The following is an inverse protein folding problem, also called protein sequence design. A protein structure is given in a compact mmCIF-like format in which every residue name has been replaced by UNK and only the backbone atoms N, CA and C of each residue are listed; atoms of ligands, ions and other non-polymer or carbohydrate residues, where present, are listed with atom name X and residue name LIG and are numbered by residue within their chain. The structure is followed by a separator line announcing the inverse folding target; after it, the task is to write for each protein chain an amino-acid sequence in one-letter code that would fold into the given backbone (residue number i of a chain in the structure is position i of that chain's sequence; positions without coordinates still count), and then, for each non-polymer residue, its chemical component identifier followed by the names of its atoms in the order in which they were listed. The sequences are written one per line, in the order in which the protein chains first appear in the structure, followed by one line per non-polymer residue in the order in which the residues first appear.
data_IF_410609632397
#
_entry.id   IF_410609632397
#
_cell.length_a   1.000
_cell.length_b   1.000
_cell.length_c   1.000
_cell.angle_alpha   90.00
_cell.angle_beta   90.00
_cell.angle_gamma   90.00
#
_symmetry.space_group_name_H-M   'P 1'
#
loop_
_entity.id
_entity.type
_entity.pdbx_description
1 polymer ?
#
# COMPACT_ATOMS: atom_id res chain seq x y z
N UNK A 1 -13.37 17.42 -2.40
CA UNK A 1 -12.74 16.28 -1.54
C UNK A 1 -13.20 15.61 -0.98
N UNK A 2 -13.16 14.37 -0.58
CA UNK A 2 -13.63 13.03 0.27
C UNK A 2 -12.80 13.31 1.50
N UNK A 3 -13.27 13.10 2.48
CA UNK A 3 -12.72 12.47 3.84
C UNK A 3 -13.51 11.69 4.01
N UNK A 4 -13.03 10.08 4.17
CA UNK A 4 -13.45 9.22 4.79
C UNK A 4 -12.77 8.44 5.75
N UNK A 5 -12.88 8.76 7.01
CA UNK A 5 -11.99 7.74 8.04
C UNK A 5 -12.72 6.63 8.26
N UNK A 6 -11.69 5.56 8.35
CA UNK A 6 -11.85 4.81 9.03
C UNK A 6 -10.99 3.70 10.53
N UNK A 7 -12.08 4.23 11.26
CA UNK A 7 -11.60 4.08 12.55
C UNK A 7 -11.92 2.25 12.60
N UNK A 8 -10.84 1.71 12.54
CA UNK A 8 -10.96 0.28 12.55
C UNK A 8 -11.14 -0.63 14.12
N UNK A 9 -11.01 0.05 15.05
CA UNK A 9 -10.78 0.28 16.25
C UNK A 9 -12.65 -0.03 17.00
N UNK A 10 -13.52 0.66 16.06
CA UNK A 10 -14.90 0.65 15.78
C UNK A 10 -15.84 -0.68 15.25
N UNK A 11 -15.04 -1.58 14.46
CA UNK A 11 -15.82 -2.63 13.74
C UNK A 11 -16.41 -1.98 12.56
N UNK A 12 -16.99 -0.83 12.26
CA UNK A 12 -18.07 -0.37 11.24
C UNK A 12 -17.29 -0.68 9.83
N UNK A 13 -17.57 -1.49 9.41
CA UNK A 13 -16.98 -2.23 8.13
C UNK A 13 -18.52 -1.98 7.39
N UNK A 14 -18.27 -1.12 5.74
CA UNK A 14 -18.91 -1.30 4.56
C UNK A 14 -18.93 -2.22 3.92
N UNK A 15 -20.34 -2.58 3.77
CA UNK A 15 -20.55 -3.75 2.40
C UNK A 15 -21.19 -3.10 1.47
N UNK A 16 -20.61 -3.48 0.34
CA UNK A 16 -21.06 -2.31 -0.89
C UNK A 16 -21.51 -3.29 -1.75
N UNK A 17 -23.16 -3.38 -2.24
CA UNK A 17 -23.66 -4.23 -3.45
C UNK A 17 -22.72 -4.45 -4.35
N UNK A 18 -23.30 -5.98 -5.46
CA UNK A 18 -21.71 -6.18 -5.94
C UNK A 18 -22.11 -4.43 -7.17
N UNK A 19 -21.14 -4.45 -8.00
CA UNK A 19 -21.52 -3.25 -9.01
C UNK A 19 -21.80 -4.33 -10.16
N UNK A 20 -22.59 -5.16 -10.56
CA UNK A 20 -23.09 -5.94 -11.52
C UNK A 20 -21.87 -7.07 -12.20
N UNK A 21 -20.98 -6.50 -12.08
CA UNK A 21 -19.78 -6.96 -12.62
C UNK A 21 -18.33 -7.19 -11.96
N UNK A 22 -16.86 -7.56 -12.61
CA UNK A 22 -15.52 -7.28 -11.84
C UNK A 22 -14.95 -6.05 -12.03
N UNK A 23 -14.47 -5.46 -11.22
CA UNK A 23 -13.92 -4.31 -11.02
C UNK A 23 -12.77 -3.82 -11.61
N UNK A 24 -12.23 -4.68 -11.76
CA UNK A 24 -10.96 -4.69 -12.16
C UNK A 24 -11.29 -4.75 -14.06
N UNK A 25 -11.51 -6.36 -14.21
CA UNK A 25 -11.46 -6.46 -15.98
C UNK A 25 -12.64 -6.01 -16.62
N UNK A 26 -13.76 -5.76 -16.10
CA UNK A 26 -15.38 -5.18 -16.87
C UNK A 26 -15.94 -6.65 -17.79
N UNK A 27 -15.20 -7.84 -17.71
CA UNK A 27 -15.67 -8.22 -18.82
C UNK A 27 -16.87 -8.73 -18.67
N UNK A 28 -18.16 -8.81 -19.63
CA UNK A 28 -19.07 -9.31 -19.21
C UNK A 28 -19.90 -10.66 -20.34
N UNK A 29 -20.60 -11.67 -19.87
CA UNK A 29 -21.02 -12.01 -19.05
C UNK A 29 -20.48 -12.03 -18.07
N UNK A 30 -19.48 -12.08 -16.55
CA UNK A 30 -19.52 -12.84 -15.55
C UNK A 30 -20.36 -13.44 -14.51
N UNK A 31 -20.91 -15.07 -15.11
CA UNK A 31 -21.96 -15.41 -13.63
C UNK A 31 -21.73 -15.14 -12.58
N UNK A 32 -22.76 -15.01 -12.42
CA UNK A 32 -22.60 -14.46 -10.30
C UNK A 32 -21.80 -14.96 -9.57
N UNK A 33 -22.00 -16.85 -9.73
CA UNK A 33 -21.23 -17.94 -8.77
C UNK A 33 -19.54 -18.10 -9.25
N UNK A 34 -19.25 -16.86 -9.86
CA UNK A 34 -17.46 -16.67 -10.30
C UNK A 34 -17.11 -15.56 -9.76
N UNK A 35 -17.89 -14.57 -9.27
CA UNK A 35 -17.48 -13.76 -8.48
C UNK A 35 -17.33 -13.99 -7.15
N UNK A 36 -16.01 -12.91 -6.91
CA UNK A 36 -16.08 -13.32 -5.00
C UNK A 36 -16.14 -11.83 -4.18
N UNK A 37 -16.14 -11.84 -2.85
CA UNK A 37 -15.65 -11.06 -2.22
C UNK A 37 -14.44 -9.95 -2.49
N UNK A 38 -14.33 -8.35 -2.40
CA UNK A 38 -13.30 -8.26 -3.12
C UNK A 38 -13.16 -6.88 -1.86
N UNK A 39 -11.99 -6.83 -1.21
CA UNK A 39 -11.53 -6.19 -0.01
C UNK A 39 -11.18 -4.82 -0.47
N UNK A 40 -11.64 -3.62 -0.09
CA UNK A 40 -10.77 -2.46 -0.99
C UNK A 40 -9.72 -2.28 -0.07
N UNK A 41 -9.52 -2.26 0.56
CA UNK A 41 -7.97 -2.38 1.88
C UNK A 41 -8.01 -3.89 1.82
N UNK A 42 -6.76 -4.49 1.90
CA UNK A 42 -6.55 -5.62 2.35
C UNK A 42 -7.08 -6.56 3.61
N UNK A 43 -7.39 -7.50 3.66
CA UNK A 43 -8.21 -7.63 5.31
C UNK A 43 -6.89 -7.86 5.92
N UNK A 44 -6.16 -8.03 5.70
CA UNK A 44 -4.75 -8.12 6.73
C UNK A 44 -4.44 -6.73 6.79
N UNK A 45 -4.53 -5.89 6.87
CA UNK A 45 -4.47 -4.39 6.98
C UNK A 45 -5.72 -3.90 7.85
N UNK A 46 -7.03 -3.48 7.39
CA UNK A 46 -7.87 -3.59 6.92
C UNK A 46 -9.35 -4.41 7.91
N UNK A 47 -9.11 -5.59 8.08
CA UNK A 47 -10.37 -6.27 8.49
C UNK A 47 -11.33 -6.15 6.82
N UNK A 48 -12.75 -5.87 7.46
CA UNK A 48 -13.45 -5.65 6.84
C UNK A 48 -13.97 -4.26 6.65
N UNK A 49 -13.33 -3.21 6.56
CA UNK A 49 -13.61 -1.88 6.70
C UNK A 49 -14.42 -1.93 5.21
N UNK A 50 -13.79 -2.16 4.39
CA UNK A 50 -14.50 -1.68 3.27
C UNK A 50 -14.57 -3.17 2.05
N UNK A 51 -15.71 -3.60 1.84
CA UNK A 51 -16.29 -5.10 1.32
C UNK A 51 -16.85 -5.02 -0.06
N UNK A 52 -16.66 -5.10 -1.01
CA UNK A 52 -17.35 -5.56 -2.17
C UNK A 52 -18.00 -6.86 -2.07
N UNK A 53 -19.12 -6.79 -2.51
CA UNK A 53 -19.88 -8.28 -2.43
C UNK A 53 -19.65 -8.99 -3.77
N UNK A 54 -19.52 -9.72 -4.22
CA UNK A 54 -19.32 -10.13 -5.65
C UNK A 54 -18.75 -9.50 -6.74
N UNK A 55 -17.30 -8.49 -5.67
CA UNK A 55 -16.78 -7.48 -6.53
C UNK A 55 -15.28 -7.73 -8.23
N UNK A 56 -15.00 -8.94 -7.32
CA UNK A 56 -13.96 -9.26 -8.62
C UNK A 56 -14.15 -10.98 -8.80
N UNK A 57 -13.95 -11.31 -10.34
CA UNK A 57 -13.70 -12.42 -10.54
C UNK A 57 -12.76 -12.82 -10.07
N UNK A 58 -12.81 -14.74 -10.17
CA UNK A 58 -11.77 -15.66 -9.58
C UNK A 58 -10.38 -15.32 -10.35
N UNK A 59 -10.37 -15.15 -11.88
CA UNK A 59 -9.30 -14.74 -12.42
C UNK A 59 -8.59 -13.52 -11.98
N UNK A 60 -8.85 -12.51 -11.51
CA UNK A 60 -8.57 -11.49 -11.27
C UNK A 60 -7.85 -11.57 -10.26
N UNK A 61 -8.90 -11.90 -8.89
CA UNK A 61 -8.40 -12.15 -7.80
C UNK A 61 -7.20 -13.05 -7.39
N UNK A 62 -7.04 -14.06 -8.04
CA UNK A 62 -5.80 -15.32 -7.80
C UNK A 62 -4.58 -14.14 -8.49
N UNK A 63 -4.51 -13.49 -9.24
CA UNK A 63 -3.28 -12.39 -10.01
C UNK A 63 -3.52 -11.46 -9.16
N UNK A 64 -4.46 -11.24 -8.68
CA UNK A 64 -3.99 -9.82 -7.15
C UNK A 64 -3.45 -10.65 -6.41
N UNK A 65 -4.06 -11.63 -5.81
CA UNK A 65 -3.63 -12.01 -4.06
C UNK A 65 -1.95 -12.83 -4.71
N UNK A 66 -1.72 -13.01 -5.81
CA UNK A 66 0.06 -13.26 -6.09
C UNK A 66 1.09 -12.06 -5.51
N UNK A 67 0.59 -10.47 -6.35
CA UNK A 67 1.68 -9.51 -5.20
C UNK A 67 0.98 -9.22 -3.83
N UNK A 68 0.02 -9.29 -3.43
CA UNK A 68 -0.56 -8.75 -2.39
C UNK A 68 0.57 -9.97 -1.11
N UNK A 69 -0.04 -10.90 -1.58
CA UNK A 69 0.76 -11.97 -0.42
C UNK A 69 2.01 -11.13 -0.49
N UNK A 70 2.60 -11.04 -1.62
CA UNK A 70 4.22 -10.70 -1.31
C UNK A 70 4.33 -9.59 -0.02
N UNK A 71 3.66 -8.79 -0.56
CA UNK A 71 3.33 -7.69 0.61
C UNK A 71 3.31 -7.46 1.81
N UNK A 72 2.05 -8.36 2.12
CA UNK A 72 1.40 -8.92 3.07
C UNK A 72 2.30 -9.64 4.10
N UNK A 73 2.69 -10.93 3.83
CA UNK A 73 3.36 -12.05 4.18
C UNK A 73 4.92 -11.84 4.18
N UNK A 74 5.56 -11.17 3.44
CA UNK A 74 7.25 -10.69 3.27
C UNK A 74 7.61 -9.80 3.59
N UNK A 75 6.75 -8.34 3.45
CA UNK A 75 7.14 -7.24 3.63
C UNK A 75 6.72 -6.80 4.73
N UNK A 76 5.31 -7.15 5.02
CA UNK A 76 5.07 -6.15 6.27
C UNK A 76 4.34 -7.40 7.14
N UNK A 77 4.53 -8.63 6.94
CA UNK A 77 4.45 -9.59 7.75
C UNK A 77 4.79 -9.72 9.12
N UNK A 78 6.46 -9.48 9.59
CA UNK A 78 6.46 -9.44 10.84
C UNK A 78 5.99 -7.97 12.02
N UNK A 79 5.51 -7.18 11.64
CA UNK A 79 5.01 -5.92 11.53
C UNK A 79 3.44 -6.15 11.95
N UNK A 80 2.98 -6.37 10.93
CA UNK A 80 1.56 -7.13 11.18
C UNK A 80 1.83 -8.14 12.43
N UNK A 81 2.50 -9.12 12.58
CA UNK A 81 2.20 -10.03 14.13
C UNK A 81 2.50 -9.12 15.14
N UNK A 82 3.30 -8.61 15.27
CA UNK A 82 3.58 -7.72 16.17
C UNK A 82 2.83 -6.82 16.89
N UNK A 83 1.80 -5.79 15.81
CA UNK A 83 0.97 -4.86 16.08
C UNK A 83 -0.71 -5.91 16.09
N UNK A 84 -0.94 -7.11 16.01
CA UNK A 84 -1.83 -8.14 16.00
C UNK A 84 -2.60 -7.96 14.91
N UNK A 85 -2.45 -7.45 13.77
CA UNK A 85 -3.12 -7.70 12.75
C UNK A 85 -3.87 -8.19 12.35
N UNK A 86 -4.95 -8.23 11.37
CA UNK A 86 -6.16 -9.11 11.20
C UNK A 86 -5.58 -10.09 10.39
N UNK A 87 -5.69 -11.53 10.53
CA UNK A 87 -5.58 -12.53 10.10
C UNK A 87 -6.42 -13.83 10.32
N UNK A 88 -6.37 -14.62 9.20
CA UNK A 88 -7.25 -15.73 9.05
C UNK A 88 -6.67 -16.70 10.24
N UNK A 89 -5.37 -16.81 9.95
CA UNK A 89 -4.59 -18.02 10.98
C UNK A 89 -4.96 -17.75 12.33
N UNK A 90 -5.40 -19.00 12.95
CA UNK A 90 -5.58 -19.54 13.88
C UNK A 90 -4.34 -19.25 14.97
N UNK A 91 -4.79 -18.50 16.41
CA UNK A 91 -3.83 -17.67 16.89
C UNK A 91 -2.88 -18.83 17.18
N UNK A 92 -3.07 -20.23 17.64
CA UNK A 92 -1.97 -20.85 18.01
C UNK A 92 -1.27 -21.40 16.69
N UNK A 93 -1.61 -21.23 15.67
CA UNK A 93 -0.87 -21.46 14.35
C UNK A 93 0.04 -20.40 13.81
N UNK A 94 -0.03 -19.75 14.54
CA UNK A 94 0.45 -18.25 14.16
C UNK A 94 2.26 -18.41 14.39
N UNK A 95 3.14 -18.30 13.55
CA UNK A 95 4.51 -17.88 13.44
C UNK A 95 4.69 -17.06 14.83
N UNK A 96 5.60 -17.40 15.88
CA UNK A 96 6.07 -16.74 16.71
C UNK A 96 7.52 -16.51 16.50
N UNK A 97 7.91 -16.98 15.40
CA UNK A 97 9.91 -16.98 15.51
C UNK A 97 9.89 -16.29 13.79
N UNK A 98 10.89 -15.31 13.61
CA UNK A 98 10.89 -15.04 12.28
C UNK A 98 12.66 -15.40 11.66
N UNK A 99 12.90 -15.16 10.55
CA UNK A 99 14.20 -15.35 10.22
C UNK A 99 14.35 -14.18 9.47
N UNK A 100 15.21 -13.34 10.64
CA UNK A 100 15.89 -12.23 10.46
C UNK A 100 17.37 -12.61 9.72
N UNK A 101 17.74 -11.56 8.42
CA UNK A 101 19.13 -11.74 7.71
C UNK A 101 19.98 -10.93 8.12
N UNK A 102 21.25 -10.99 7.84
CA UNK A 102 21.97 -10.28 8.14
C UNK A 102 23.33 -9.80 7.41
N UNK A 103 23.51 -8.82 7.51
CA UNK A 103 24.63 -8.67 5.80
C UNK A 103 25.47 -7.91 6.60
N UNK A 104 26.77 -8.39 6.08
CA UNK A 104 28.39 -7.36 6.55
C UNK A 104 28.08 -6.26 5.60
N UNK A 105 28.10 -5.02 5.95
CA UNK A 105 28.44 -3.98 5.09
C UNK A 105 29.23 -2.78 5.30
N UNK A 106 29.89 -2.22 4.64
CA UNK A 106 30.87 -1.00 4.41
C UNK A 106 30.83 -0.23 5.37
N UNK A 107 32.06 1.23 5.14
CA UNK A 107 31.68 2.42 5.81
C UNK A 107 30.50 3.10 5.04
N UNK A 108 30.25 2.85 4.21
CA UNK A 108 29.35 3.49 3.10
C UNK A 108 28.07 3.01 3.57
N UNK A 109 27.94 1.56 4.15
CA UNK A 109 26.51 0.70 4.51
C UNK A 109 25.91 0.02 2.87
N UNK A 110 27.24 -0.29 1.86
CA UNK A 110 26.74 -1.19 1.03
C UNK A 110 27.29 -2.52 1.29
N UNK A 111 26.47 -3.26 0.87
CA UNK A 111 26.33 -4.84 1.11
C UNK A 111 27.64 -5.53 0.76
N UNK A 112 28.40 -6.30 1.80
CA UNK A 112 29.60 -6.72 0.81
C UNK A 112 29.53 -7.94 1.21
N UNK A 113 28.32 -8.98 2.32
CA UNK A 113 27.90 -10.05 2.17
C UNK A 113 26.85 -10.64 2.79
N UNK A 114 26.15 -11.56 2.88
CA UNK A 114 25.50 -12.20 3.23
C UNK A 114 25.97 -13.07 4.94
N UNK A 115 25.96 -12.66 5.97
CA UNK A 115 25.89 -13.36 7.05
C UNK A 115 25.03 -14.20 7.79
N UNK A 116 24.09 -14.46 6.91
CA UNK A 116 23.19 -16.00 7.26
C UNK A 116 21.59 -15.20 7.86
N UNK A 117 20.89 -16.32 8.24
CA UNK A 117 19.58 -15.91 8.90
C UNK A 117 20.23 -16.41 10.53
N UNK A 118 19.20 -15.90 11.25
CA UNK A 118 19.37 -16.02 12.59
C UNK A 118 17.27 -16.17 12.70
N UNK A 119 16.98 -16.90 13.35
CA UNK A 119 15.53 -17.50 13.55
C UNK A 119 15.33 -16.41 14.98
N UNK A 120 14.87 -15.51 15.17
CA UNK A 120 13.98 -14.69 16.58
C UNK A 120 13.54 -14.98 17.15
N UNK A 121 12.45 -14.67 18.31
CA UNK A 121 11.15 -14.83 18.69
C UNK A 121 10.51 -13.15 18.19
N UNK A 122 9.55 -13.08 17.76
CA UNK A 122 8.83 -12.04 17.28
C UNK A 122 8.68 -10.86 18.21
N UNK A 123 8.65 -11.56 19.63
CA UNK A 123 8.78 -10.42 20.75
C UNK A 123 9.94 -9.88 20.56
N UNK A 124 10.83 -10.08 20.77
CA UNK A 124 12.70 -9.47 20.70
C UNK A 124 12.66 -8.89 19.84
N UNK A 125 11.99 -8.89 18.71
CA UNK A 125 12.04 -7.97 17.29
C UNK A 125 11.59 -6.47 17.94
N UNK A 126 12.19 -5.63 17.16
CA UNK A 126 11.86 -4.05 17.22
C UNK A 126 10.59 -4.06 16.46
N UNK A 127 9.90 -3.28 16.56
CA UNK A 127 8.31 -2.68 16.03
C UNK A 127 8.99 -2.05 14.88
N UNK A 128 9.39 -2.45 13.53
CA UNK A 128 9.88 -2.16 12.02
C UNK A 128 8.99 -2.29 11.00
N UNK A 129 8.77 -1.51 10.59
CA UNK A 129 8.25 -1.04 8.91
C UNK A 129 8.67 -0.55 8.00
N UNK A 130 9.25 -1.49 6.91
CA UNK A 130 9.38 -1.04 6.00
C UNK A 130 8.36 -0.64 4.76
N UNK A 131 8.63 0.92 4.19
CA UNK A 131 7.96 0.84 2.97
C UNK A 131 9.10 1.77 1.49
N UNK A 132 8.07 2.62 0.49
CA UNK A 132 8.79 3.27 -0.21
C UNK A 132 8.13 4.60 -0.37
N UNK A 133 9.62 5.43 -0.20
CA UNK A 133 9.10 7.35 -0.17
C UNK A 133 9.41 7.20 -1.75
N UNK A 134 8.10 7.65 -2.58
CA UNK A 134 7.97 8.06 -3.87
C UNK A 134 8.56 9.45 -4.18
N UNK A 135 9.45 9.86 -5.59
CA UNK A 135 8.76 10.70 -5.87
C UNK A 135 7.25 10.63 -6.51
N UNK A 136 6.55 11.83 -7.23
CA UNK A 136 4.96 12.52 -7.62
C UNK A 136 5.05 11.23 -8.94
N UNK A 137 3.94 10.50 -9.21
CA UNK A 137 3.33 10.30 -10.27
C UNK A 137 3.80 10.57 -11.58
N UNK A 138 4.64 9.81 -12.18
CA UNK A 138 5.42 10.52 -13.67
C UNK A 138 4.25 10.99 -14.55
N UNK A 139 3.04 10.91 -14.89
CA UNK A 139 2.38 11.48 -15.29
C UNK A 139 1.89 12.99 -15.05
N UNK A 140 1.94 13.35 -13.61
CA UNK A 140 1.97 14.83 -12.91
C UNK A 140 3.23 15.63 -12.87
N UNK A 141 4.59 14.65 -13.73
CA UNK A 141 6.21 15.17 -13.82
C UNK A 141 6.50 15.71 -15.15
N UNK A 142 6.50 16.65 -15.71
CA UNK A 142 5.68 16.73 -17.31
C UNK A 142 7.50 16.19 -18.23
N UNK A 143 8.63 16.86 -17.08
CA UNK A 143 10.11 16.48 -16.79
C UNK A 143 10.55 15.54 -16.38
N UNK A 144 9.87 14.38 -16.09
CA UNK A 144 10.64 12.71 -15.20
C UNK A 144 10.77 11.78 -16.60
N UNK A 145 11.93 11.50 -16.44
CA UNK A 145 12.17 10.31 -17.31
C UNK A 145 11.65 9.22 -16.64
N UNK A 146 11.24 8.00 -17.25
CA UNK A 146 11.38 6.45 -16.92
C UNK A 146 13.06 5.98 -16.02
N UNK A 147 13.24 5.79 -14.80
CA UNK A 147 14.17 5.73 -14.19
C UNK A 147 14.69 6.44 -12.75
N UNK A 148 13.68 7.77 -12.93
CA UNK A 148 13.61 9.14 -11.84
C UNK A 148 12.61 8.85 -10.86
N UNK A 149 12.15 8.06 -11.15
CA UNK A 149 11.19 7.80 -10.61
C UNK A 149 11.00 6.30 -9.30
N UNK A 150 12.26 5.86 -9.20
CA UNK A 150 12.34 4.48 -8.32
C UNK A 150 12.22 4.88 -6.86
N UNK A 151 12.52 6.23 -6.45
CA UNK A 151 12.15 6.32 -5.01
C UNK A 151 13.33 5.86 -4.29
N UNK A 152 13.12 5.69 -2.87
CA UNK A 152 14.42 5.49 -1.88
C UNK A 152 13.38 4.23 -1.14
N UNK A 153 13.99 3.72 -0.03
CA UNK A 153 13.17 2.79 0.69
C UNK A 153 13.27 3.75 1.77
N UNK A 154 11.90 3.70 2.60
CA UNK A 154 11.40 4.70 4.19
C UNK A 154 11.50 3.39 4.78
N UNK A 155 11.25 3.44 6.16
CA UNK A 155 11.57 2.41 7.32
C UNK A 155 10.97 3.80 8.75
N UNK A 156 10.21 2.93 9.24
CA UNK A 156 10.44 3.20 11.18
C UNK A 156 10.69 1.69 12.15
N UNK A 157 11.68 1.99 13.10
CA UNK A 157 11.89 1.22 13.69
C UNK A 157 12.07 1.91 15.23
N UNK A 158 11.01 1.60 16.00
CA UNK A 158 11.14 2.21 17.67
C UNK A 158 12.34 2.01 18.89
N UNK A 159 12.46 0.58 18.08
CA UNK A 159 13.80 0.06 19.37
C UNK A 159 15.37 -0.09 18.81
N UNK A 160 15.87 1.06 18.64
CA UNK A 160 17.16 1.11 17.92
C UNK A 160 18.23 0.28 18.44
N UNK A 161 18.32 0.22 19.98
CA UNK A 161 19.01 -0.64 20.93
C UNK A 161 19.03 -1.86 21.03
N UNK A 162 17.86 -2.24 20.78
CA UNK A 162 17.56 -4.12 20.42
C UNK A 162 18.73 -4.16 18.95
N UNK A 163 17.85 -3.56 17.61
CA UNK A 163 18.85 -3.53 16.76
C UNK A 163 19.97 -3.42 16.97
N UNK A 164 20.70 -2.53 17.50
CA UNK A 164 22.47 -2.07 17.74
C UNK A 164 22.98 -3.58 18.07
N UNK A 165 21.97 -4.13 19.68
CA UNK A 165 22.03 -5.48 20.15
C UNK A 165 22.39 -6.58 19.34
N UNK A 166 21.43 -6.85 18.32
CA UNK A 166 21.30 -8.18 17.31
C UNK A 166 22.70 -8.17 16.27
N UNK A 167 22.96 -6.52 16.16
CA UNK A 167 24.26 -6.47 15.05
C UNK A 167 25.22 -6.39 15.37
N UNK A 168 25.34 -6.28 16.82
CA UNK A 168 26.68 -6.87 17.66
C UNK A 168 27.03 -7.81 17.98
N UNK A 169 25.92 -8.39 18.51
CA UNK A 169 26.21 -10.46 18.90
C UNK A 169 26.55 -10.99 17.03
N UNK A 170 26.10 -10.68 16.12
CA UNK A 170 26.13 -11.13 14.80
C UNK A 170 27.73 -11.02 14.53
N UNK A 171 27.81 -10.00 14.43
CA UNK A 171 29.46 -9.20 14.44
C UNK A 171 30.24 -9.97 14.99
N UNK A 172 30.81 -10.17 16.47
CA UNK A 172 31.34 -11.04 17.42
C UNK A 172 31.19 -12.19 16.78
N UNK A 173 30.35 -13.17 16.35
CA UNK A 173 29.96 -13.90 15.74
C UNK A 173 30.89 -14.26 14.34
N UNK A 174 30.73 -13.56 14.11
CA UNK A 174 31.03 -13.53 12.55
C UNK A 174 32.83 -12.92 12.49
N UNK A 175 33.06 -12.00 12.78
CA UNK A 175 33.94 -11.50 13.17
C UNK A 175 34.07 -10.08 12.07
N UNK A 176 32.66 -9.59 11.88
CA UNK A 176 32.68 -8.83 11.28
C UNK A 176 32.46 -7.16 12.07
N UNK A 177 33.07 -6.83 10.81
CA UNK A 177 33.53 -4.93 11.61
C UNK A 177 31.82 -4.05 11.62
N UNK A 178 31.02 -4.20 10.42
CA UNK A 178 30.03 -3.08 10.56
C UNK A 178 28.46 -4.39 9.84
N UNK A 179 27.45 -4.65 10.56
CA UNK A 179 26.80 -5.58 10.56
C UNK A 179 25.16 -4.85 10.54
N UNK A 180 24.65 -4.68 9.25
CA UNK A 180 23.34 -4.64 9.31
C UNK A 180 22.05 -5.64 9.15
N UNK A 181 21.34 -5.15 10.05
CA UNK A 181 20.00 -6.07 10.27
C UNK A 181 18.70 -5.74 8.68
N UNK A 182 18.78 -6.79 8.19
CA UNK A 182 17.59 -6.75 6.99
C UNK A 182 15.94 -6.64 7.45
N UNK A 183 15.80 -5.51 7.85
CA UNK A 183 14.39 -5.03 7.46
C UNK A 183 13.69 -5.22 6.48
N UNK A 184 13.14 -6.52 6.62
CA UNK A 184 12.17 -7.13 5.28
C UNK A 184 12.18 -6.62 3.99
N UNK A 185 11.73 -7.91 3.06
CA UNK A 185 12.59 -7.83 1.81
C UNK A 185 11.28 -6.75 1.33
N UNK A 186 11.36 -5.67 0.43
CA UNK A 186 10.29 -5.01 -0.24
C UNK A 186 10.28 -4.81 -1.78
N UNK A 187 9.40 -5.87 -2.24
CA UNK A 187 9.58 -5.66 -3.60
C UNK A 187 8.81 -4.91 -4.12
N UNK A 188 9.25 -4.03 -4.92
CA UNK A 188 8.94 -2.58 -5.46
C UNK A 188 7.71 -2.53 -6.24
N UNK A 189 7.66 -3.37 -7.42
CA UNK A 189 6.51 -3.79 -8.07
C UNK A 189 5.61 -4.21 -7.70
N UNK A 190 5.75 -4.99 -6.45
CA UNK A 190 4.20 -5.78 -6.04
C UNK A 190 3.47 -5.00 -4.95
N UNK A 191 4.84 -3.85 -4.26
CA UNK A 191 3.80 -2.59 -3.50
C UNK A 191 3.54 -1.75 -4.38
N UNK A 192 4.15 -1.55 -5.74
CA UNK A 192 2.90 -0.03 -6.68
C UNK A 192 1.84 -0.99 -6.88
N UNK A 193 2.02 -2.37 -7.10
CA UNK A 193 0.36 -2.66 -7.50
C UNK A 193 -0.97 -2.67 -6.51
N UNK A 194 0.43 -3.31 -5.49
CA UNK A 194 -1.15 -3.28 -4.04
C UNK A 194 -1.50 -1.99 -3.78
N UNK A 195 -0.59 -0.53 -4.00
CA UNK A 195 -1.77 0.50 -4.29
C UNK A 195 -2.56 0.96 -5.23
N UNK A 196 -2.53 0.43 -6.01
CA UNK A 196 -2.96 0.59 -7.71
C UNK A 196 -4.07 0.05 -7.13
N UNK A 197 -4.32 -1.36 -6.79
CA UNK A 197 -5.38 -2.21 -6.57
C UNK A 197 -6.28 -1.52 -5.27
N UNK A 198 -5.73 -0.61 -4.24
CA UNK A 198 -5.99 -0.57 -3.32
C UNK A 198 -7.30 0.96 -3.79
N UNK A 199 -6.47 1.81 -4.63
CA UNK A 199 -6.80 3.05 -5.08
C UNK A 199 -7.93 3.06 -5.69
N UNK A 200 -7.76 1.82 -6.80
CA UNK A 200 -9.26 1.90 -8.01
C UNK A 200 -10.06 1.49 -7.43
N UNK A 201 -9.94 0.09 -6.10
CA UNK A 201 -11.11 -0.06 -5.64
C UNK A 201 -11.91 0.68 -4.84
N UNK A 202 -10.94 1.62 -3.85
CA UNK A 202 -11.40 2.34 -3.27
C UNK A 202 -12.21 3.88 -4.18
N UNK A 203 -11.53 3.93 -5.32
CA UNK A 203 -12.54 4.94 -6.42
C UNK A 203 -13.89 4.84 -6.64
N UNK A 204 -13.58 3.10 -6.93
CA UNK A 204 -15.27 2.52 -7.40
C UNK A 204 -15.84 2.15 -6.54
N UNK A 205 -15.38 2.48 -5.58
CA UNK A 205 -16.53 1.98 -3.95
C UNK A 205 -17.10 3.82 -3.79
N UNK A 206 -16.37 4.09 -3.74
CA UNK A 206 -16.82 5.85 -3.28
C UNK A 206 -17.53 6.62 -4.62
N UNK A 207 -17.17 6.56 -5.63
CA UNK A 207 -17.77 7.33 -7.19
C UNK A 207 -18.73 6.03 -8.16
N UNK A 208 -18.63 4.86 -7.95
CA UNK A 208 -18.94 3.99 -8.65
C UNK A 208 -18.16 3.43 -10.30
N UNK A 209 -18.82 2.32 -10.70
CA UNK A 209 -17.94 1.86 -11.35
C UNK A 209 -17.60 2.43 -12.91
N UNK A 210 -18.60 3.03 -13.64
CA UNK A 210 -19.06 3.68 -15.02
C UNK A 210 -18.90 5.15 -14.72
N UNK A 211 -18.13 6.03 -13.94
CA UNK A 211 -17.99 6.90 -13.81
C UNK A 211 -16.59 7.56 -14.14
N UNK A 212 -15.90 6.28 -14.48
CA UNK A 212 -14.44 6.87 -14.83
C UNK A 212 -13.42 5.82 -15.59
N UNK A 213 -12.72 6.37 -16.83
CA UNK A 213 -12.36 5.68 -17.93
C UNK A 213 -10.79 5.72 -16.49
N UNK A 214 -11.01 3.77 -16.63
CA UNK A 214 -9.83 3.51 -15.21
C UNK A 214 -8.29 3.49 -16.15
N UNK A 215 -7.26 3.70 -15.74
CA UNK A 215 -5.62 3.71 -15.85
C UNK A 215 -5.14 2.42 -15.39
N UNK A 216 -5.67 1.99 -14.15
CA UNK A 216 -4.70 0.98 -13.39
C UNK A 216 -5.09 -0.28 -13.66
N UNK A 217 -6.04 -0.40 -14.74
CA UNK A 217 -6.76 -2.18 -14.97
C UNK A 217 -5.40 -2.91 -15.44
N UNK A 218 -4.53 -2.64 -16.24
CA UNK A 218 -3.76 -3.47 -16.84
C UNK A 218 -2.72 -3.86 -16.25
N UNK A 219 -1.91 -2.47 -15.10
CA UNK A 219 -1.23 -2.81 -13.82
C UNK A 219 -1.40 -3.52 -12.72
N UNK A 220 -2.73 -3.39 -12.58
CA UNK A 220 -3.66 -4.05 -11.52
C UNK A 220 -3.77 -5.31 -11.35
N UNK A 221 -3.90 -5.91 -12.83
CA UNK A 221 -4.07 -7.44 -13.89
C UNK A 221 -2.59 -8.20 -14.26
N UNK A 222 -1.41 -7.07 -13.52
CA UNK A 222 -0.14 -7.30 -14.15
C UNK A 222 0.08 -7.98 -15.69
N UNK A 223 -0.20 -7.00 -16.59
CA UNK A 223 0.07 -6.67 -18.00
C UNK A 223 0.77 -5.67 -18.88
N UNK A 224 1.21 -4.71 -17.72
CA UNK A 224 1.93 -3.18 -17.51
C UNK A 224 2.93 -3.21 -16.54
N UNK A 225 3.92 -3.21 -16.76
CA UNK A 225 4.75 -2.75 -16.13
C UNK A 225 5.15 -1.13 -15.20
N UNK A 226 5.00 -0.33 -16.34
CA UNK A 226 5.25 1.31 -16.26
C UNK A 226 4.08 1.90 -15.22
N UNK A 227 4.11 1.13 -13.72
CA UNK A 227 3.74 1.13 -12.92
C UNK A 227 3.73 2.44 -12.09
N UNK A 228 5.03 3.28 -12.53
CA UNK A 228 5.00 4.63 -11.79
C UNK A 228 4.78 5.76 -12.52
N UNK A 229 4.02 5.46 -13.52
CA UNK A 229 3.59 6.29 -14.85
C UNK A 229 2.53 7.14 -14.01
N UNK A 230 2.00 5.99 -13.17
CA UNK A 230 0.51 6.35 -12.12
C UNK A 230 0.72 6.37 -11.08
N UNK A 231 1.37 5.68 -10.28
CA UNK A 231 2.08 5.24 -8.86
C UNK A 231 2.99 5.98 -8.20
N UNK A 232 2.75 7.14 -7.42
CA UNK A 232 3.93 7.67 -6.90
C UNK A 232 3.75 8.09 -5.21
N UNK A 233 4.46 9.00 -5.05
CA UNK A 233 3.86 9.66 -3.68
C UNK A 233 3.31 11.39 -3.79
N UNK A 234 3.26 11.53 -2.20
CA UNK A 234 2.42 12.82 -2.13
C UNK A 234 3.18 14.04 -1.45
N UNK A 235 3.51 14.96 -2.10
CA UNK A 235 4.38 16.00 -1.52
C UNK A 235 3.37 17.19 -1.29
N UNK A 236 2.01 17.19 -0.83
CA UNK A 236 1.65 18.19 -0.37
C UNK A 236 1.22 18.49 0.87
N UNK A 237 0.52 19.36 1.47
CA UNK A 237 0.19 19.48 2.79
C UNK A 237 -0.66 18.14 2.96
N UNK A 238 -0.73 17.24 4.35
CA UNK A 238 -1.45 16.45 4.89
C UNK A 238 -2.96 16.85 4.68
N UNK A 239 -3.77 15.97 3.53
CA UNK A 239 -5.05 16.43 3.41
C UNK A 239 -5.94 16.14 4.32
N UNK A 240 -6.67 17.21 4.62
CA UNK A 240 -7.13 17.77 5.55
C UNK A 240 -7.83 16.12 5.85
N UNK A 241 -7.97 16.56 7.64
CA UNK A 241 -9.16 15.16 8.19
C UNK A 241 -8.06 13.94 8.41
N UNK A 242 -6.69 14.20 7.63
CA UNK A 242 -5.41 12.96 8.15
C UNK A 242 -5.60 12.93 10.04
N UNK A 243 -5.84 12.01 10.35
CA UNK A 243 -5.88 11.81 11.30
C UNK A 243 -4.66 10.77 12.09
N UNK A 244 -3.80 11.11 12.25
CA UNK A 244 -2.50 9.97 12.59
C UNK A 244 -2.59 8.96 13.66
N UNK A 245 -4.00 8.62 14.45
CA UNK A 245 -4.89 7.56 15.04
C UNK A 245 -5.34 6.36 13.97
N UNK A 246 -5.51 6.57 12.73
CA UNK A 246 -6.17 5.95 11.29
C UNK A 246 -5.08 4.59 10.99
N UNK A 247 -5.52 3.66 11.45
CA UNK A 247 -4.59 2.77 10.12
C UNK A 247 -4.24 2.97 8.74
N UNK A 248 -5.16 3.59 8.07
CA UNK A 248 -5.27 4.00 6.60
C UNK A 248 -6.09 5.20 6.67
N UNK A 249 -5.44 6.52 6.27
CA UNK A 249 -5.75 7.32 5.46
C UNK A 249 -6.23 7.22 3.60
N UNK A 250 -7.15 7.35 3.46
CA UNK A 250 -7.65 7.47 2.09
C UNK A 250 -8.28 8.51 1.41
N UNK A 251 -7.90 8.94 0.60
CA UNK A 251 -8.68 10.43 -0.18
C UNK A 251 -8.69 10.31 -1.10
N UNK A 252 -10.21 10.89 -1.82
CA UNK A 252 -10.63 11.19 -3.40
C UNK A 252 -10.49 12.55 -3.68
N UNK A 253 -9.47 12.94 -5.20
CA UNK A 253 -9.58 14.58 -5.43
C UNK A 253 -9.86 14.19 -7.00
N UNK A 254 -9.11 15.65 -7.48
CA UNK A 254 -8.39 15.70 -8.62
C UNK A 254 -7.66 16.43 -8.86
N UNK A 255 -6.38 16.12 -9.98
CA UNK A 255 -5.26 16.99 -10.01
C UNK A 255 -5.95 18.28 -10.26
N UNK A 256 -5.45 19.61 -9.50
CA UNK A 256 -6.04 21.09 -9.61
C UNK A 256 -5.11 21.44 -10.79
N UNK A 257 -3.43 21.05 -10.79
CA UNK A 257 -2.25 21.75 -11.06
C UNK A 257 -2.63 20.82 -12.81
N UNK A 258 -1.20 21.46 -13.20
CA UNK A 258 -0.61 20.74 -14.66
C UNK A 258 0.18 20.33 -14.39
N UNK A 259 0.70 19.42 -14.65
CA UNK A 259 0.35 18.16 -15.46
C UNK A 259 -0.43 17.23 -14.92
N UNK A 260 -1.59 16.85 -15.28
CA UNK A 260 -2.70 16.30 -14.92
C UNK A 260 -3.91 16.13 -14.34
N UNK A 261 -4.01 17.56 -15.10
CA UNK A 261 -5.17 18.51 -14.68
C UNK A 261 -6.82 17.68 -14.96
N UNK A 262 -7.83 17.33 -13.89
CA UNK A 262 -8.94 16.69 -14.06
C UNK A 262 -8.96 15.19 -14.21
N UNK A 263 -7.65 14.58 -14.26
CA UNK A 263 -7.57 13.04 -13.45
C UNK A 263 -8.08 13.02 -12.38
N UNK A 264 -8.20 11.62 -11.91
CA UNK A 264 -9.01 11.38 -10.42
C UNK A 264 -7.70 10.98 -9.88
N UNK A 265 -7.53 11.46 -8.44
CA UNK A 265 -6.32 10.89 -7.82
C UNK A 265 -6.87 10.34 -6.30
N UNK A 266 -6.27 9.49 -6.02
CA UNK A 266 -6.30 8.57 -4.66
C UNK A 266 -5.28 8.75 -4.03
N UNK A 267 -5.34 9.68 -3.08
CA UNK A 267 -3.58 9.41 -1.83
C UNK A 267 -4.43 8.52 -0.91
N UNK A 268 -3.33 8.14 -0.38
CA UNK A 268 -3.23 6.81 0.17
C UNK A 268 -2.20 6.52 1.57
N UNK A 269 -2.41 6.54 2.88
CA UNK A 269 -1.39 6.32 3.85
C UNK A 269 -2.00 5.26 4.77
N UNK A 270 -0.77 4.72 4.65
CA UNK A 270 -1.02 3.59 5.94
C UNK A 270 -0.06 3.64 7.13
N UNK A 271 -0.62 3.54 7.96
CA UNK A 271 -0.12 3.48 9.04
C UNK A 271 0.66 5.30 9.87
N UNK A 272 -0.55 5.87 9.33
CA UNK A 272 0.13 7.86 9.71
C UNK A 272 0.71 7.87 10.79
N UNK A 273 0.60 7.38 11.99
CA UNK A 273 1.25 7.40 13.53
C UNK A 273 2.53 7.04 13.70
N UNK A 274 3.07 6.44 12.34
CA UNK A 274 4.93 6.09 12.35
C UNK A 274 5.27 7.07 11.57
N UNK A 275 4.61 8.31 10.84
CA UNK A 275 5.28 8.99 9.86
C UNK A 275 5.11 8.87 8.78
N UNK A 276 4.17 7.17 7.94
CA UNK A 276 4.81 6.76 7.05
C UNK A 276 4.46 7.79 5.67
N UNK A 277 4.96 7.19 4.37
CA UNK A 277 4.79 7.98 3.26
C UNK A 277 3.13 8.20 2.84
N UNK A 278 2.69 9.00 2.16
CA UNK A 278 1.38 9.43 1.61
C UNK A 278 1.98 9.10 0.02
N UNK A 279 1.05 8.03 -0.54
CA UNK A 279 1.24 8.22 -1.63
C UNK A 279 -0.14 8.32 -2.76
N UNK A 280 0.15 9.10 -4.18
CA UNK A 280 -0.34 9.27 -4.73
C UNK A 280 -0.69 8.42 -5.77
N UNK A 281 -2.14 8.17 -6.24
CA UNK A 281 -2.41 7.32 -7.27
C UNK A 281 -3.60 7.49 -8.84
N UNK A 282 -2.98 7.53 -9.66
CA UNK A 282 -3.84 8.39 -10.84
C UNK A 282 -4.62 6.53 -11.25
N UNK A 283 -5.90 7.24 -10.77
CA UNK A 283 -7.00 5.94 -10.81
C UNK A 283 -7.51 6.08 -12.05
N UNK A 284 -7.97 7.32 -12.44
CA UNK A 284 -8.19 7.27 -14.51
C UNK A 284 -9.30 8.64 -14.67
N UNK A 285 -9.73 9.06 -15.91
CA UNK A 285 -10.39 10.39 -16.47
C UNK A 285 -11.62 10.40 -15.98
N UNK A 286 -12.15 11.06 -14.83
CA UNK A 286 -13.77 11.40 -14.56
C UNK A 286 -14.66 11.41 -16.09
N UNK A 287 -15.42 10.32 -16.20
CA UNK A 287 -16.87 10.83 -17.24
C UNK A 287 -17.99 11.78 -17.22
N UNK A 288 -17.86 12.02 -16.02
CA UNK A 288 -19.24 13.19 -15.48
C UNK A 288 -17.93 14.62 -14.91
N UNK A 289 -19.04 15.27 -14.93
CA UNK A 289 -18.78 16.59 -14.09
C UNK A 289 -18.43 16.41 -12.83
N UNK A 290 -17.62 15.91 -12.42
CA UNK A 290 -17.42 16.01 -10.64
C UNK A 290 -18.23 17.24 -9.91
N UNK A 291 -17.99 18.58 -10.51
CA UNK A 291 -18.84 19.64 -9.93
C UNK A 291 -19.86 19.76 -9.60
N UNK A 292 -20.91 18.66 -10.51
CA UNK A 292 -22.61 18.76 -10.54
C UNK A 292 -22.13 17.52 -9.01
N UNK A 293 -21.62 15.97 -9.59
CA UNK A 293 -21.65 14.94 -8.27
C UNK A 293 -20.77 15.92 -6.89
N UNK A 294 -20.80 17.29 -7.08
CA UNK A 294 -20.21 17.81 -5.94
C UNK A 294 -20.98 17.47 -4.75
N UNK A 295 -20.03 16.71 -3.75
CA UNK A 295 -19.39 17.17 -2.69
C UNK A 295 -19.95 18.48 -2.63
N UNK A 296 -21.16 18.59 -1.71
CA UNK A 296 -21.70 19.96 -0.60
C UNK A 296 -20.31 20.04 0.31
N UNK A 297 -19.93 20.88 0.26
CA UNK A 297 -18.71 21.71 1.36
C UNK A 297 -17.60 21.91 0.41
N UNK A 298 -17.63 22.58 -0.08
CA UNK A 298 -16.46 23.62 -1.22
C UNK A 298 -14.67 23.83 -0.48
N UNK A 299 -14.21 23.45 -1.39
CA UNK A 299 -12.70 24.50 -1.36
C UNK A 299 -12.01 24.35 -2.52
N UNK A 300 -11.52 25.97 -3.03
CA UNK A 300 -10.86 25.69 -3.98
C UNK A 300 -9.30 26.03 -3.07
N UNK A 301 -8.32 25.30 -4.06
CA UNK A 301 -7.23 25.10 -3.24
C UNK A 301 -6.34 26.27 -3.42
N UNK A 302 -5.94 27.29 -2.99
CA UNK A 302 -5.51 28.61 -2.34
C UNK A 302 -4.01 28.27 -2.66
N UNK A 303 -3.15 28.44 -3.43
CA UNK A 303 -1.57 29.35 -3.78
C UNK A 303 -0.73 28.79 -3.49
#
# INVERSE_FOLDING_TARGET
MKLREYDLEKGQGRRIPSPGGCIYCRRVPIPPAKLTNEHVIPFAIGANAIVFLDGSCEECARTIQRYEQEVLLKQLGNFRRQIDAPSRTKPKKRPTHANVSFKEVDDRGQDLRHLGLRTIPIANLPLALSLWQLPEPRITRPSAIPGDDNGRPWYYCDDKETVQKLCREVAEETGSKNVAMEIGAVNRPHFLRFLAKTAHAYAVAELGLDVFEPTLTDIILNREDDISKYVGGYYGPPPPGSAPENLVNAHIGRAVERPGKGLITVALQFYPSLGSPTYSVIVGKSLIDMNEHAFDQGYDVAR
#
